data_IF_451157196615
#
_entry.id   IF_451157196615
#
_cell.length_a   1.000
_cell.length_b   1.000
_cell.length_c   1.000
_cell.angle_alpha   90.00
_cell.angle_beta   90.00
_cell.angle_gamma   90.00
#
_symmetry.space_group_name_H-M   'P 1'
#
loop_
_entity.id
_entity.type
_entity.pdbx_description
1 polymer ?
#
# COMPACT_ATOMS: atom_id res chain seq x y z
N UNK A 1 17.87 2.93 7.62
CA UNK A 1 17.37 2.91 8.79
C UNK A 1 16.60 4.02 9.03
N UNK A 2 17.28 5.29 9.17
CA UNK A 2 15.71 6.35 9.28
C UNK A 2 14.55 6.13 8.88
N UNK A 3 14.15 5.87 7.61
CA UNK A 3 13.28 5.94 7.06
C UNK A 3 12.41 5.00 7.68
N UNK A 4 12.87 3.56 7.76
CA UNK A 4 12.09 2.69 8.48
C UNK A 4 11.95 3.05 9.64
N UNK A 5 12.70 3.72 10.71
CA UNK A 5 12.09 4.06 11.92
C UNK A 5 10.68 5.52 11.92
N UNK A 6 10.95 5.78 10.96
CA UNK A 6 9.78 7.37 11.12
C UNK A 6 9.05 6.99 10.66
N UNK A 7 8.80 5.69 9.30
CA UNK A 7 7.89 5.70 8.54
C UNK A 7 6.35 5.04 9.63
N UNK A 8 6.72 4.41 10.40
CA UNK A 8 5.61 3.85 11.86
C UNK A 8 4.85 4.86 12.51
N UNK A 9 5.86 6.25 13.09
CA UNK A 9 5.47 7.33 13.42
C UNK A 9 4.66 8.13 12.78
N UNK A 10 5.06 8.43 11.34
CA UNK A 10 3.79 8.97 10.08
C UNK A 10 2.69 8.48 10.23
N UNK A 11 2.48 7.63 10.36
CA UNK A 11 0.86 6.95 10.44
C UNK A 11 0.23 7.02 11.93
N UNK A 12 0.77 6.71 12.81
CA UNK A 12 0.40 5.99 13.76
C UNK A 12 0.26 7.78 14.53
N UNK A 13 0.20 8.77 14.38
CA UNK A 13 0.21 10.14 14.54
C UNK A 13 -1.09 10.31 14.44
N UNK A 14 -1.58 9.69 13.42
CA UNK A 14 -3.33 10.09 12.69
C UNK A 14 -4.45 9.75 13.68
N UNK A 15 -3.82 8.85 14.37
CA UNK A 15 -4.97 8.22 14.85
C UNK A 15 -4.80 8.72 16.82
N UNK A 16 -3.63 9.43 16.89
CA UNK A 16 -3.67 10.33 18.15
C UNK A 16 -4.15 11.79 17.86
N UNK A 17 -3.56 12.34 17.02
CA UNK A 17 -4.24 13.56 16.73
C UNK A 17 -5.89 13.92 16.22
N UNK A 18 -6.47 12.66 15.47
CA UNK A 18 -7.70 12.69 15.03
C UNK A 18 -8.71 12.22 15.21
N UNK A 19 -10.15 12.94 15.39
CA UNK A 19 -11.14 11.49 15.66
C UNK A 19 -11.48 10.77 13.97
N UNK A 20 -11.78 9.37 14.81
CA UNK A 20 -12.05 8.45 13.81
C UNK A 20 -13.05 9.46 12.44
N UNK A 21 -13.61 10.03 12.26
CA UNK A 21 -14.47 10.51 11.21
C UNK A 21 -13.54 11.03 9.74
N UNK A 22 -12.34 11.48 10.64
CA UNK A 22 -11.24 12.49 9.72
C UNK A 22 -9.77 11.60 9.19
N UNK A 23 -10.29 10.03 9.83
CA UNK A 23 -9.16 9.58 9.36
C UNK A 23 -8.63 8.65 7.94
N UNK A 24 -10.09 8.33 7.27
CA UNK A 24 -10.05 8.64 6.00
C UNK A 24 -9.59 9.47 5.10
N UNK A 25 -10.09 10.55 5.39
CA UNK A 25 -9.73 11.48 4.99
C UNK A 25 -8.05 11.85 5.03
N UNK A 26 -7.41 11.74 5.68
CA UNK A 26 -6.24 12.45 6.42
C UNK A 26 -5.52 10.63 5.51
N UNK A 27 -5.67 9.57 5.87
CA UNK A 27 -5.24 8.73 5.13
C UNK A 27 -5.04 8.86 3.29
N UNK A 28 -6.32 9.38 2.84
CA UNK A 28 -6.21 9.42 1.76
C UNK A 28 -5.30 11.06 0.83
N UNK A 29 -5.30 11.93 2.14
CA UNK A 29 -4.06 12.92 1.59
C UNK A 29 -2.64 12.29 1.38
N UNK A 30 -2.73 11.95 2.89
CA UNK A 30 -1.37 11.15 2.76
C UNK A 30 -0.30 10.34 1.94
N UNK A 31 -1.82 9.29 1.15
CA UNK A 31 -1.45 8.35 -0.14
C UNK A 31 -0.94 9.20 -1.06
N UNK A 32 -2.36 10.00 -1.18
CA UNK A 32 -2.62 11.04 -2.94
C UNK A 32 -0.49 11.63 -2.48
N UNK A 33 -0.34 12.47 -1.66
CA UNK A 33 0.86 13.19 -1.36
C UNK A 33 1.99 11.86 -1.59
N UNK A 34 1.91 11.08 -1.23
CA UNK A 34 3.00 10.35 -1.33
C UNK A 34 3.18 9.68 -2.67
N UNK A 35 2.03 9.59 -3.31
CA UNK A 35 2.38 9.27 -4.71
C UNK A 35 2.59 10.25 -5.44
N UNK A 36 2.21 11.68 -5.30
CA UNK A 36 2.78 12.75 -5.75
C UNK A 36 4.30 13.13 -5.42
N UNK A 37 5.05 12.44 -4.43
CA UNK A 37 6.02 12.66 -3.74
C UNK A 37 7.24 11.82 -4.83
N UNK A 38 6.57 10.56 -5.09
CA UNK A 38 7.11 9.67 -5.69
C UNK A 38 7.38 10.11 -7.23
N UNK A 39 6.23 10.36 -7.74
CA UNK A 39 6.49 10.82 -9.64
C UNK A 39 7.01 12.14 -9.63
N UNK A 40 7.11 13.18 -8.74
CA UNK A 40 8.11 14.10 -8.58
C UNK A 40 9.26 14.14 -8.38
N UNK A 41 9.30 13.63 -7.57
CA UNK A 41 10.88 12.96 -7.11
C UNK A 41 11.49 12.02 -8.66
N UNK A 42 10.95 11.55 -8.85
CA UNK A 42 11.66 10.29 -9.90
C UNK A 42 11.60 11.15 -10.92
N UNK A 43 10.57 12.18 -11.72
CA UNK A 43 10.90 13.55 -12.45
C UNK A 43 12.69 14.61 -12.25
N UNK A 44 12.12 14.92 -10.96
CA UNK A 44 13.35 16.08 -10.50
C UNK A 44 14.40 15.35 -9.80
N UNK A 45 14.14 14.01 -9.57
CA UNK A 45 15.50 13.25 -9.61
C UNK A 45 16.70 13.03 -10.46
N UNK A 46 15.79 12.55 -11.88
CA UNK A 46 16.82 11.96 -12.62
C UNK A 46 16.43 13.30 -13.73
N UNK A 47 16.10 14.46 -13.67
CA UNK A 47 16.68 15.54 -13.63
C UNK A 47 17.84 16.41 -13.71
N UNK A 48 17.66 16.59 -12.30
CA UNK A 48 18.87 16.44 -11.05
C UNK A 48 20.16 15.90 -11.29
N UNK A 49 19.78 14.36 -11.51
CA UNK A 49 21.08 13.96 -11.60
C UNK A 49 22.36 13.67 -12.50
N UNK A 50 20.86 14.27 -14.21
CA UNK A 50 22.45 14.70 -15.62
C UNK A 50 22.86 15.69 -15.65
N UNK A 51 22.66 16.57 -14.78
CA UNK A 51 23.14 17.66 -14.10
C UNK A 51 24.57 18.17 -13.51
N UNK A 52 24.37 17.82 -12.05
CA UNK A 52 25.28 17.27 -11.35
C UNK A 52 24.72 16.66 -9.91
N UNK A 53 25.47 15.21 -9.91
CA UNK A 53 24.69 13.91 -8.93
C UNK A 53 25.19 14.87 -7.37
N UNK A 54 26.26 15.59 -7.08
CA UNK A 54 26.31 16.35 -6.12
C UNK A 54 25.55 17.34 -5.49
N UNK A 55 25.19 18.27 -6.67
CA UNK A 55 24.10 19.00 -6.56
C UNK A 55 22.48 18.38 -5.92
N UNK A 56 22.19 16.91 -7.01
CA UNK A 56 20.92 16.16 -6.22
C UNK A 56 20.98 16.08 -5.04
N UNK A 57 21.85 15.22 -4.26
CA UNK A 57 22.34 15.20 -3.35
C UNK A 57 22.25 15.97 -2.17
N UNK A 58 22.97 17.22 -2.35
CA UNK A 58 22.62 18.61 -1.78
C UNK A 58 20.93 19.13 -1.12
N UNK A 59 20.38 18.73 -2.54
CA UNK A 59 19.01 19.10 -2.50
C UNK A 59 18.02 18.24 -1.75
N UNK A 60 18.50 16.92 -1.53
CA UNK A 60 17.93 15.98 -1.31
C UNK A 60 17.81 16.02 0.06
N UNK A 61 18.99 16.49 1.04
CA UNK A 61 19.50 16.52 2.12
C UNK A 61 19.16 17.83 2.89
N UNK A 62 18.63 18.82 1.62
CA UNK A 62 18.02 20.35 2.11
C UNK A 62 16.67 20.10 2.31
N UNK A 63 15.87 18.99 1.27
CA UNK A 63 14.18 18.64 1.85
C UNK A 63 14.22 17.71 2.87
N UNK A 64 15.47 17.16 3.60
CA UNK A 64 15.01 16.06 4.40
C UNK A 64 15.54 16.94 5.73
N UNK A 65 16.47 18.32 5.61
CA UNK A 65 16.39 19.14 6.51
C UNK A 65 15.06 20.16 6.89
N UNK A 66 14.74 20.74 5.67
CA UNK A 66 13.81 20.84 6.10
C UNK A 66 12.44 20.15 6.69
N UNK A 67 12.04 18.99 5.94
CA UNK A 67 11.20 17.82 6.81
C UNK A 67 11.66 17.86 8.31
N UNK A 68 12.67 17.92 9.31
CA UNK A 68 12.84 18.04 10.06
C UNK A 68 12.28 19.15 10.71
N UNK A 69 12.95 20.20 9.84
CA UNK A 69 12.21 21.42 10.68
C UNK A 69 10.72 21.32 11.13
N UNK A 70 9.64 20.85 9.83
CA UNK A 70 8.46 20.89 10.01
C UNK A 70 8.05 20.68 11.34
N UNK A 71 8.76 18.84 11.39
CA UNK A 71 8.13 18.22 12.66
C UNK A 71 8.10 18.34 13.65
N UNK A 72 9.04 19.44 14.14
CA UNK A 72 9.03 20.42 15.16
C UNK A 72 8.07 21.10 15.78
N UNK A 73 7.20 21.12 14.93
CA UNK A 73 5.13 21.49 15.00
C UNK A 73 4.41 20.42 15.06
N UNK A 74 4.82 19.61 15.27
CA UNK A 74 3.91 18.75 15.79
C UNK A 74 3.84 18.70 17.61
N UNK A 75 2.60 19.25 18.18
CA UNK A 75 2.59 18.75 19.57
C UNK A 75 3.00 17.53 19.88
N UNK A 76 3.50 17.88 20.89
CA UNK A 76 3.73 16.72 22.14
C UNK A 76 2.74 15.42 22.34
N UNK A 77 2.49 14.61 22.21
CA UNK A 77 1.38 13.37 22.56
C UNK A 77 2.00 12.37 23.97
N UNK A 78 0.67 12.73 24.93
CA UNK A 78 1.16 11.61 25.82
C UNK A 78 1.77 10.33 25.20
N UNK A 79 2.26 9.33 25.59
CA UNK A 79 2.59 7.77 25.45
C UNK A 79 1.79 7.13 25.99
N UNK A 80 0.93 6.77 25.05
CA UNK A 80 -0.15 5.74 25.98
C UNK A 80 0.11 4.18 26.20
N UNK A 81 1.36 3.53 25.61
CA UNK A 81 2.11 2.62 26.01
C UNK A 81 3.29 2.77 26.14
N UNK A 82 3.81 3.05 27.53
CA UNK A 82 5.29 3.03 27.94
C UNK A 82 5.99 1.66 27.92
N UNK A 83 6.60 1.56 26.91
CA UNK A 83 7.69 -0.03 26.80
C UNK A 83 7.87 -0.35 28.48
N UNK A 84 7.66 -1.39 29.23
CA UNK A 84 7.65 -1.85 30.42
C UNK A 84 8.82 -2.20 30.20
N UNK A 85 9.53 -3.41 29.35
CA UNK A 85 11.16 -3.82 29.21
C UNK A 85 11.64 -3.75 28.02
N UNK A 86 13.16 -3.44 28.31
CA UNK A 86 14.19 -3.36 26.91
C UNK A 86 14.82 -4.68 26.62
N UNK A 87 14.36 -5.71 27.16
CA UNK A 87 14.48 -7.37 26.98
C UNK A 87 14.14 -7.74 25.48
N UNK A 88 14.46 -8.06 25.08
CA UNK A 88 14.22 -8.07 23.04
C UNK A 88 13.08 -9.50 23.27
N UNK A 89 13.41 -10.22 23.91
CA UNK A 89 12.52 -11.83 24.06
C UNK A 89 10.71 -10.53 24.86
N UNK A 90 10.76 -10.38 25.68
CA UNK A 90 10.16 -9.60 26.11
C UNK A 90 9.17 -9.10 25.08
N UNK A 91 9.88 -7.75 24.30
CA UNK A 91 9.36 -7.21 23.54
C UNK A 91 8.78 -8.21 22.28
N UNK A 92 9.35 -9.15 21.49
CA UNK A 92 9.29 -10.11 20.72
C UNK A 92 7.43 -10.44 21.28
N UNK A 93 7.53 -11.34 22.71
CA UNK A 93 6.10 -11.82 23.39
C UNK A 93 5.10 -10.35 23.41
N UNK A 94 5.62 -9.16 23.68
CA UNK A 94 4.80 -8.29 23.83
C UNK A 94 4.12 -7.84 22.01
N UNK A 95 5.23 -7.87 21.25
CA UNK A 95 4.36 -7.81 19.46
C UNK A 95 3.58 -8.98 18.96
N UNK A 96 4.34 -9.86 19.61
CA UNK A 96 3.05 -11.18 19.55
C UNK A 96 2.06 -11.24 19.75
N UNK A 97 1.68 -11.14 21.18
CA UNK A 97 0.48 -11.35 21.68
C UNK A 97 -0.41 -10.01 21.22
N UNK A 98 0.22 -8.97 20.79
CA UNK A 98 -0.52 -7.28 20.31
C UNK A 98 -1.01 -7.97 18.74
N UNK A 99 -0.36 -8.62 17.69
CA UNK A 99 -0.19 -9.09 16.77
C UNK A 99 -1.19 -10.32 16.69
N UNK A 100 -1.47 -10.90 17.24
CA UNK A 100 -2.42 -12.00 17.71
C UNK A 100 -4.27 -11.69 18.03
N UNK A 101 -3.71 -10.14 18.98
CA UNK A 101 -5.30 -9.82 19.66
C UNK A 101 -5.98 -8.91 18.26
N UNK A 102 -4.66 -8.25 17.45
CA UNK A 102 -5.62 -7.32 16.62
C UNK A 102 -5.99 -8.30 15.06
N UNK A 103 -4.87 -9.52 14.75
CA UNK A 103 -5.91 -10.75 13.64
C UNK A 103 -7.00 -11.76 14.77
N UNK A 104 -7.62 -11.83 15.59
CA UNK A 104 -8.23 -12.08 15.97
C UNK A 104 -9.87 -11.23 15.84
N UNK A 105 -9.57 -9.57 16.00
CA UNK A 105 -10.63 -8.70 15.90
C UNK A 105 -11.00 -9.03 14.50
N UNK A 106 -12.43 -9.46 14.04
CA UNK A 106 -12.79 -9.22 12.78
C UNK A 106 -12.44 -8.22 11.62
N UNK A 107 -12.74 -7.02 12.00
CA UNK A 107 -12.96 -5.68 11.25
C UNK A 107 -10.74 -5.36 11.51
N UNK A 108 -9.97 -5.50 12.43
CA UNK A 108 -8.55 -5.75 11.93
C UNK A 108 -8.06 -6.84 11.67
N UNK A 109 -8.43 -8.08 11.40
CA UNK A 109 -8.07 -9.22 10.56
C UNK A 109 -8.70 -8.95 9.05
N UNK A 110 -9.69 -8.30 8.83
CA UNK A 110 -10.00 -7.85 7.67
C UNK A 110 -9.09 -7.02 6.73
N UNK A 111 -8.70 -5.69 7.72
CA UNK A 111 -7.66 -4.96 7.19
C UNK A 111 -6.42 -5.34 7.32
N UNK A 112 -5.91 -5.85 8.18
CA UNK A 112 -4.36 -6.26 8.23
C UNK A 112 -4.64 -7.62 7.01
N UNK A 113 -5.19 -7.86 6.57
CA UNK A 113 -5.52 -8.87 5.45
C UNK A 113 -5.20 -8.14 3.96
N UNK A 114 -6.35 -7.37 4.03
CA UNK A 114 -6.61 -6.35 2.50
C UNK A 114 -5.35 -5.52 2.70
N UNK A 115 -4.64 -4.79 3.63
CA UNK A 115 -3.22 -4.27 3.05
C UNK A 115 -2.34 -4.82 3.16
N UNK A 116 -2.19 -5.88 3.85
CA UNK A 116 -1.19 -7.09 3.22
C UNK A 116 -1.07 -7.42 1.78
N UNK A 117 -2.09 -7.83 1.26
CA UNK A 117 -2.60 -8.22 0.05
C UNK A 117 -2.12 -7.06 -0.75
N UNK A 118 -2.49 -6.52 -0.66
CA UNK A 118 -2.36 -4.75 -1.33
C UNK A 118 -0.80 -4.61 -1.53
N UNK A 119 -0.24 -4.46 -0.59
CA UNK A 119 1.18 -4.20 -0.10
C UNK A 119 1.96 -4.81 -1.30
N UNK A 120 1.60 -6.48 -0.95
CA UNK A 120 2.48 -7.59 -1.37
C UNK A 120 2.01 -7.70 -3.09
N UNK A 121 0.80 -7.53 -3.36
CA UNK A 121 0.27 -7.77 -4.75
C UNK A 121 0.92 -5.93 -5.16
N UNK A 122 1.00 -5.08 -4.82
CA UNK A 122 1.57 -3.43 -5.90
C UNK A 122 2.78 -3.82 -5.84
N UNK A 123 3.59 -4.00 -5.19
CA UNK A 123 5.20 -4.60 -5.04
C UNK A 123 5.61 -5.32 -6.30
N UNK A 124 5.13 -6.83 -6.47
CA UNK A 124 4.45 -7.70 -7.34
C UNK A 124 4.37 -7.47 -8.56
N UNK A 125 3.00 -6.64 -8.79
CA UNK A 125 2.41 -6.25 -10.13
C UNK A 125 3.57 -5.50 -11.06
N UNK A 126 3.84 -4.21 -9.85
CA UNK A 126 5.23 -3.92 -10.27
C UNK A 126 5.89 -4.55 -11.44
N UNK A 127 6.62 -5.46 -11.02
CA UNK A 127 7.48 -6.27 -11.60
C UNK A 127 7.22 -7.09 -12.65
N UNK A 128 5.54 -7.68 -12.26
CA UNK A 128 4.76 -8.12 -13.70
C UNK A 128 4.70 -7.32 -14.62
N UNK A 129 4.49 -6.32 -14.13
CA UNK A 129 3.59 -5.13 -15.33
C UNK A 129 4.80 -4.90 -16.14
N UNK A 130 6.55 -4.66 -15.89
CA UNK A 130 7.48 -4.45 -16.41
C UNK A 130 7.56 -5.76 -17.47
N UNK A 131 8.02 -6.90 -16.85
CA UNK A 131 7.98 -8.08 -17.55
C UNK A 131 7.04 -8.43 -18.65
N UNK A 132 5.69 -8.14 -18.37
CA UNK A 132 4.79 -8.55 -19.46
C UNK A 132 4.41 -7.56 -20.10
N UNK A 133 4.88 -5.92 -19.90
CA UNK A 133 4.95 -5.33 -21.38
C UNK A 133 6.16 -5.77 -22.58
N UNK A 134 7.22 -5.84 -21.48
CA UNK A 134 8.40 -6.43 -22.73
C UNK A 134 7.94 -7.48 -23.31
N UNK A 135 7.52 -8.65 -22.55
CA UNK A 135 7.24 -10.03 -23.62
C UNK A 135 6.25 -9.70 -24.00
N UNK A 136 5.11 -9.71 -23.95
CA UNK A 136 3.56 -9.74 -24.80
C UNK A 136 3.44 -8.84 -25.41
N UNK A 137 3.93 -7.37 -25.13
CA UNK A 137 3.37 -6.09 -26.00
C UNK A 137 4.98 -5.47 -26.58
N UNK A 138 5.87 -6.34 -26.36
CA UNK A 138 7.22 -5.94 -27.19
C UNK A 138 8.04 -4.45 -27.52
N UNK A 139 7.43 -3.87 -25.90
CA UNK A 139 8.31 -2.91 -25.50
C UNK A 139 9.07 -2.81 -24.70
N UNK A 140 9.93 -1.58 -24.79
CA UNK A 140 11.18 -1.43 -24.45
C UNK A 140 10.77 -0.82 -23.26
N UNK A 141 12.15 -1.10 -22.09
CA UNK A 141 11.96 -0.88 -20.73
C UNK A 141 11.41 0.46 -20.35
N UNK A 142 11.21 1.51 -20.56
CA UNK A 142 11.26 2.97 -20.79
C UNK A 142 9.75 2.59 -20.78
N UNK A 143 9.01 2.30 -22.17
CA UNK A 143 7.60 2.35 -22.19
C UNK A 143 6.67 1.50 -21.12
N UNK A 144 7.42 0.47 -20.66
CA UNK A 144 7.11 -0.33 -19.57
C UNK A 144 7.26 -0.31 -18.00
N UNK A 145 8.05 0.64 -17.75
CA UNK A 145 7.91 1.25 -16.52
C UNK A 145 7.13 3.02 -16.55
N UNK A 146 6.91 3.55 -18.09
CA UNK A 146 5.41 4.76 -17.94
C UNK A 146 4.36 3.73 -18.02
N UNK A 147 3.73 2.52 -17.99
CA UNK A 147 2.65 1.94 -17.24
C UNK A 147 2.64 1.41 -16.17
N UNK A 148 3.77 1.33 -14.84
CA UNK A 148 3.94 0.97 -14.03
C UNK A 148 3.58 2.79 -12.87
N UNK A 149 3.93 3.77 -13.88
CA UNK A 149 3.77 4.94 -13.46
C UNK A 149 2.19 5.54 -13.61
N UNK A 150 1.12 4.72 -14.96
CA UNK A 150 -0.45 5.15 -14.72
C UNK A 150 -0.65 4.44 -13.79
N UNK A 151 -0.48 3.10 -13.21
CA UNK A 151 -1.08 2.46 -12.04
C UNK A 151 -0.83 3.59 -10.60
N UNK A 152 0.81 4.49 -10.61
CA UNK A 152 0.41 5.16 -9.25
C UNK A 152 -0.11 6.10 -9.46
N UNK A 153 -0.36 6.98 -10.19
CA UNK A 153 -1.34 7.92 -11.04
C UNK A 153 -2.60 7.56 -10.66
N UNK A 154 -3.32 6.47 -11.57
CA UNK A 154 -4.74 6.14 -10.67
C UNK A 154 -4.70 5.89 -8.87
N UNK A 155 -3.61 5.27 -8.15
CA UNK A 155 -3.92 5.66 -6.75
C UNK A 155 -4.00 6.43 -6.17
N UNK A 156 -3.57 7.96 -6.72
CA UNK A 156 -3.14 8.78 -6.40
C UNK A 156 -4.62 9.39 -6.48
N UNK A 157 -6.00 9.19 -8.16
CA UNK A 157 -6.89 9.53 -7.96
C UNK A 157 -7.96 8.84 -7.02
N UNK A 158 -7.83 7.45 -6.93
CA UNK A 158 -8.80 6.71 -6.59
C UNK A 158 -8.51 6.72 -4.54
N UNK A 159 -7.08 7.36 -4.48
CA UNK A 159 -7.24 8.01 -2.82
C UNK A 159 -7.90 8.82 -2.96
N UNK A 160 -7.76 10.24 -3.64
CA UNK A 160 -8.82 11.64 -3.57
C UNK A 160 -10.41 11.31 -2.85
N UNK A 161 -10.61 9.83 -3.91
CA UNK A 161 -12.24 9.71 -4.37
C UNK A 161 -12.78 9.00 -3.17
N UNK A 162 -11.55 8.04 -2.48
CA UNK A 162 -11.73 7.49 -1.37
C UNK A 162 -12.11 8.69 -0.40
N UNK A 163 -10.79 9.45 0.00
CA UNK A 163 -11.03 10.37 0.65
C UNK A 163 -12.03 11.61 1.24
N UNK A 164 -12.76 11.60 -0.08
CA UNK A 164 -14.15 12.43 -0.22
C UNK A 164 -15.56 11.79 -0.20
N UNK A 165 -15.55 10.63 -0.36
CA UNK A 165 -16.76 10.25 -0.54
C UNK A 165 -16.76 8.85 0.40
N UNK A 166 -16.01 8.53 0.56
CA UNK A 166 -15.88 6.78 1.22
C UNK A 166 -15.70 7.45 3.24
N UNK A 167 -17.02 7.22 4.06
CA UNK A 167 -16.75 7.14 5.36
C UNK A 167 -16.16 5.91 6.09
N UNK A 168 -15.81 6.21 6.92
CA UNK A 168 -15.69 5.41 8.15
C UNK A 168 -15.89 3.67 8.09
N UNK A 169 -17.54 4.21 8.47
CA UNK A 169 -18.34 3.53 8.80
C UNK A 169 -18.72 2.67 7.67
N UNK A 170 -18.32 3.15 6.26
CA UNK A 170 -18.54 2.82 5.05
C UNK A 170 -17.21 1.74 3.95
N UNK A 171 -15.92 1.81 4.86
CA UNK A 171 -14.86 1.29 5.01
C UNK A 171 -14.72 -0.29 4.35
N UNK A 172 -15.85 -1.04 4.66
CA UNK A 172 -15.85 -2.58 4.24
C UNK A 172 -16.77 -2.62 2.88
N UNK A 173 -17.78 -1.47 2.40
CA UNK A 173 -18.50 -1.55 1.50
C UNK A 173 -17.40 -1.31 0.39
N UNK A 174 -16.36 -1.03 0.15
CA UNK A 174 -15.25 -0.64 -1.09
C UNK A 174 -14.67 -2.31 -1.39
N UNK A 175 -14.75 -3.50 -0.86
CA UNK A 175 -14.31 -4.74 -0.81
C UNK A 175 -14.58 -5.01 -1.89
N UNK A 176 -15.68 -4.85 -2.80
CA UNK A 176 -16.17 -5.26 -4.17
C UNK A 176 -15.24 -4.92 -5.32
N UNK A 177 -14.87 -3.45 -5.17
CA UNK A 177 -14.07 -2.99 -6.00
C UNK A 177 -12.48 -3.36 -6.14
N UNK A 178 -12.41 -4.13 -5.15
CA UNK A 178 -11.23 -5.55 -4.76
C UNK A 178 -11.02 -6.76 -5.75
N UNK A 179 -12.60 -7.05 -5.79
CA UNK A 179 -12.92 -7.93 -6.79
C UNK A 179 -12.87 -7.70 -8.32
N UNK A 180 -13.25 -6.56 -8.55
CA UNK A 180 -13.02 -6.00 -9.86
C UNK A 180 -11.95 -5.62 -10.49
N UNK A 181 -11.18 -4.97 -9.03
CA UNK A 181 -9.72 -4.61 -9.66
C UNK A 181 -8.89 -6.23 -10.22
N UNK A 182 -9.41 -7.11 -9.55
CA UNK A 182 -8.51 -9.06 -9.77
C UNK A 182 -9.04 -9.39 -11.01
N UNK A 183 -10.18 -8.79 -11.34
CA UNK A 183 -10.68 -9.00 -12.78
C UNK A 183 -10.00 -8.54 -13.92
N UNK A 184 -9.84 -7.42 -13.60
CA UNK A 184 -9.06 -6.46 -14.96
C UNK A 184 -7.35 -6.97 -14.61
N UNK A 185 -6.76 -7.63 -13.44
CA UNK A 185 -5.47 -7.97 -13.66
C UNK A 185 -5.66 -9.40 -14.45
N UNK A 186 -6.39 -10.09 -14.19
CA UNK A 186 -6.93 -11.32 -15.44
C UNK A 186 -7.04 -10.90 -16.72
N UNK A 187 -7.40 -10.29 -17.02
CA UNK A 187 -7.89 -9.41 -18.26
C UNK A 187 -7.06 -9.09 -18.90
N UNK A 188 -5.83 -8.52 -18.56
CA UNK A 188 -4.44 -7.72 -19.02
C UNK A 188 -4.11 -9.03 -19.74
N UNK A 189 -4.62 -10.03 -19.57
CA UNK A 189 -3.59 -11.75 -21.02
C UNK A 189 -4.03 -11.25 -21.92
N UNK A 190 -5.36 -10.13 -22.10
CA UNK A 190 -5.96 -10.41 -23.82
C UNK A 190 -5.60 -8.77 -24.47
N UNK A 191 -4.89 -7.85 -23.78
CA UNK A 191 -4.70 -6.77 -23.76
C UNK A 191 -3.46 -6.92 -24.94
N UNK A 192 -3.42 -5.99 -25.81
CA UNK A 192 -2.42 -6.14 -26.77
C UNK A 192 -1.80 -4.77 -27.89
N UNK A 193 -2.61 -3.79 -27.06
CA UNK A 193 -1.99 -2.40 -27.15
C UNK A 193 -2.23 -1.61 -26.15
N UNK A 194 -0.85 -0.15 -26.07
CA UNK A 194 -0.45 -0.06 -25.46
C UNK A 194 -1.26 1.09 -24.57
N UNK A 195 -2.89 1.94 -25.40
CA UNK A 195 -3.37 2.44 -24.93
C UNK A 195 -4.86 1.95 -24.14
N UNK A 196 -5.25 0.75 -24.51
CA UNK A 196 -5.83 -0.41 -23.84
C UNK A 196 -5.26 -0.90 -22.23
N UNK A 197 -3.57 -0.99 -22.85
CA UNK A 197 -2.75 -1.49 -21.55
C UNK A 197 -2.79 -0.06 -20.42
N UNK A 198 -2.54 0.75 -20.63
CA UNK A 198 -2.52 2.06 -20.08
C UNK A 198 -4.03 2.29 -19.47
N UNK A 199 -5.07 2.38 -19.75
CA UNK A 199 -6.52 2.58 -19.18
C UNK A 199 -7.07 1.74 -18.54
N UNK A 200 -6.48 0.16 -18.98
CA UNK A 200 -6.68 -0.98 -17.67
C UNK A 200 -5.94 -0.21 -16.06
N UNK A 201 -4.61 -0.17 -16.77
CA UNK A 201 -4.16 -0.34 -15.43
C UNK A 201 -4.03 1.05 -14.41
N UNK A 202 -5.01 2.35 -15.62
CA UNK A 202 -5.23 3.00 -14.57
C UNK A 202 -6.38 3.02 -13.81
N UNK A 203 -7.30 1.72 -14.39
CA UNK A 203 -8.44 1.72 -13.45
C UNK A 203 -8.08 0.57 -12.30
N UNK A 204 -6.90 0.10 -12.90
CA UNK A 204 -6.41 -1.27 -11.30
C UNK A 204 -5.92 -0.01 -10.09
N UNK A 205 -5.54 0.94 -10.61
CA UNK A 205 -5.06 1.76 -9.82
C UNK A 205 -5.76 2.34 -8.96
N UNK A 206 -6.54 3.27 -9.62
CA UNK A 206 -8.19 3.88 -9.11
C UNK A 206 -8.77 3.12 -7.94
N UNK A 207 -9.01 1.76 -8.42
CA UNK A 207 -9.88 0.43 -7.37
C UNK A 207 -8.90 0.51 -6.59
N UNK A 208 -7.43 0.48 -6.44
CA UNK A 208 -6.54 -0.16 -5.38
C UNK A 208 -6.66 1.19 -4.73
N UNK A 209 -6.58 2.54 -5.27
CA UNK A 209 -6.54 3.56 -4.13
C UNK A 209 -7.80 3.89 -3.21
N UNK A 210 -8.98 3.49 -4.23
CA UNK A 210 -10.29 3.40 -3.09
C UNK A 210 -10.43 2.39 -2.00
N UNK A 211 -9.55 1.32 -2.44
CA UNK A 211 -9.71 -0.02 -1.50
C UNK A 211 -8.98 0.61 -0.52
N UNK A 212 -7.32 0.71 -0.62
CA UNK A 212 -6.45 0.84 0.45
C UNK A 212 -6.77 2.04 1.66
N UNK A 213 -7.22 3.15 0.98
CA UNK A 213 -7.15 4.26 1.95
C UNK A 213 -8.48 4.47 3.18
N UNK A 214 -9.39 3.68 3.17
CA UNK A 214 -10.59 3.24 4.40
C UNK A 214 -10.16 2.42 4.62
N UNK A 215 -9.29 1.00 4.47
CA UNK A 215 -9.05 0.12 5.24
C UNK A 215 -7.87 0.32 5.51
N UNK A 216 -6.96 1.21 5.20
CA UNK A 216 -5.73 1.54 5.97
C UNK A 216 -6.18 2.52 6.99
N UNK A 217 -7.51 3.05 6.93
CA UNK A 217 -7.90 4.00 7.95
C UNK A 217 -8.53 3.23 9.30
N UNK A 218 -9.64 2.12 8.76
CA UNK A 218 -10.39 1.35 9.53
C UNK A 218 -8.93 0.33 10.56
N UNK A 219 -7.96 -0.28 10.03
CA UNK A 219 -6.48 -0.96 10.54
C UNK A 219 -6.13 -0.23 11.28
N UNK A 220 -5.92 1.13 11.31
CA UNK A 220 -5.19 2.46 12.44
C UNK A 220 -6.41 2.83 13.23
N UNK A 221 -7.36 2.26 13.05
CA UNK A 221 -8.38 2.91 14.42
C UNK A 221 -9.06 1.39 15.11
N UNK A 222 -9.00 0.59 14.51
CA UNK A 222 -8.49 -0.79 15.12
C UNK A 222 -7.85 -1.25 15.84
N UNK A 223 -6.62 -1.28 15.27
CA UNK A 223 -5.40 -1.21 16.27
C UNK A 223 -5.37 -0.42 17.44
N UNK A 224 -5.57 1.19 17.14
CA UNK A 224 -5.27 2.04 18.43
C UNK A 224 -6.51 1.47 19.20
N UNK A 225 -7.94 1.33 19.33
CA UNK A 225 -8.06 1.14 20.11
C UNK A 225 -8.10 -0.74 21.13
N UNK A 226 -7.28 -1.64 20.17
CA UNK A 226 -7.45 -2.67 20.65
C UNK A 226 -5.62 -2.72 21.48
N UNK A 227 -4.96 -2.39 20.92
CA UNK A 227 -3.32 -2.73 20.96
C UNK A 227 -2.47 -1.42 21.20
N UNK A 228 -3.07 0.07 20.87
CA UNK A 228 -1.97 1.47 20.43
C UNK A 228 -1.96 1.40 19.46
N UNK A 229 -1.65 3.08 18.84
CA UNK A 229 -0.98 2.96 17.68
C UNK A 229 0.30 2.61 17.12
N UNK A 230 1.44 2.48 18.32
CA UNK A 230 2.69 2.12 17.73
C UNK A 230 2.30 0.23 17.43
N UNK A 231 2.07 -0.28 18.08
CA UNK A 231 2.32 -1.51 18.07
C UNK A 231 1.45 -2.07 16.81
N UNK A 232 0.16 -1.41 16.39
CA UNK A 232 -0.66 -1.31 15.44
C UNK A 232 -0.16 -1.12 13.58
N UNK A 233 0.93 -0.16 13.63
CA UNK A 233 1.67 0.17 12.88
C UNK A 233 2.76 -0.87 12.67
N UNK A 234 3.38 -0.96 14.14
CA UNK A 234 4.26 -2.05 13.84
C UNK A 234 3.69 -3.95 13.21
N UNK A 235 2.37 -3.94 13.64
CA UNK A 235 1.74 -5.40 13.22
C UNK A 235 1.56 -5.16 11.56
N UNK A 236 0.96 -3.82 11.16
CA UNK A 236 0.83 -3.70 10.05
C UNK A 236 2.09 -3.72 9.27
N UNK A 237 2.99 -2.89 9.23
CA UNK A 237 4.42 -2.96 8.59
C UNK A 237 5.10 -4.63 8.41
N UNK A 238 4.74 -5.29 9.72
CA UNK A 238 5.44 -6.23 9.45
C UNK A 238 4.60 -7.51 8.60
N UNK A 239 2.82 -7.46 8.74
CA UNK A 239 2.35 -8.29 7.87
C UNK A 239 2.59 -7.74 6.32
N UNK A 240 2.86 -6.40 5.91
CA UNK A 240 2.85 -5.71 4.70
C UNK A 240 4.15 -6.41 4.14
N UNK A 241 5.56 -6.46 4.47
CA UNK A 241 6.87 -6.76 4.51
C UNK A 241 6.67 -8.16 4.37
N UNK A 242 6.03 -8.87 5.07
CA UNK A 242 5.70 -10.31 4.59
C UNK A 242 5.29 -10.95 3.86
N UNK A 243 3.96 -10.25 3.32
CA UNK A 243 2.84 -10.19 1.84
C UNK A 243 4.29 -10.11 0.59
N UNK A 244 4.71 -8.77 0.87
CA UNK A 244 5.80 -8.72 -0.52
C UNK A 244 6.96 -9.65 -0.16
N UNK A 245 7.61 -10.52 0.55
CA UNK A 245 8.34 -10.71 0.27
C UNK A 245 7.63 -12.32 -0.24
N UNK A 246 6.66 -12.50 0.54
CA UNK A 246 5.65 -13.89 -0.10
C UNK A 246 5.43 -14.16 -1.58
N UNK A 247 4.70 -12.90 -2.02
CA UNK A 247 4.78 -13.12 -3.09
C UNK A 247 5.79 -12.82 -4.16
N UNK A 248 6.26 -11.65 -4.10
CA UNK A 248 7.93 -11.49 -5.29
C UNK A 248 8.60 -12.74 -5.01
N UNK A 249 8.53 -13.46 -3.56
CA UNK A 249 9.32 -14.37 -3.99
C UNK A 249 8.39 -15.88 -4.91
N UNK A 250 7.20 -15.64 -4.46
CA UNK A 250 6.16 -17.01 -5.19
C UNK A 250 6.10 -16.41 -7.08
N UNK A 251 6.37 -14.97 -7.43
CA UNK A 251 6.92 -14.69 -8.52
C UNK A 251 7.95 -14.95 -9.43
N UNK A 252 9.47 -14.55 -8.46
CA UNK A 252 10.93 -14.98 -8.64
C UNK A 252 10.55 -16.56 -9.06
N UNK A 253 9.71 -17.61 -8.21
CA UNK A 253 9.39 -18.98 -8.74
C UNK A 253 9.07 -19.44 -9.67
N UNK A 254 7.72 -18.38 -9.84
CA UNK A 254 7.13 -18.98 -11.13
C UNK A 254 8.07 -18.56 -12.51
N UNK A 255 8.72 -17.15 -12.55
CA UNK A 255 9.78 -17.37 -13.53
C UNK A 255 10.56 -18.16 -13.74
N UNK A 256 11.26 -18.42 -12.37
CA UNK A 256 12.46 -19.51 -12.40
C UNK A 256 11.90 -21.01 -13.24
N UNK A 257 10.61 -21.36 -13.15
CA UNK A 257 10.47 -22.47 -13.94
C UNK A 257 9.72 -21.89 -15.04
N UNK A 258 9.91 -21.08 -15.70
CA UNK A 258 9.44 -21.19 -17.31
C UNK A 258 8.41 -20.58 -17.50
N UNK A 259 7.19 -20.40 -16.31
CA UNK A 259 6.10 -19.95 -16.61
C UNK A 259 5.85 -19.06 -17.68
N UNK A 260 4.94 -19.06 -18.62
CA UNK A 260 4.76 -17.76 -19.61
C UNK A 260 4.63 -16.39 -18.39
N UNK A 261 4.68 -15.22 -19.17
CA UNK A 261 4.20 -14.27 -18.34
C UNK A 261 2.68 -13.71 -18.46
N UNK A 262 2.17 -14.40 -19.30
CA UNK A 262 0.65 -14.34 -19.06
C UNK A 262 0.30 -15.21 -18.17
N UNK A 263 0.85 -16.41 -18.10
CA UNK A 263 -0.02 -17.49 -17.32
C UNK A 263 0.31 -16.63 -15.64
N UNK A 264 1.68 -16.09 -15.64
CA UNK A 264 1.53 -15.53 -13.84
C UNK A 264 1.00 -14.30 -14.25
N UNK A 265 0.81 -13.53 -14.89
CA UNK A 265 -0.28 -12.47 -14.32
C UNK A 265 -1.53 -12.94 -14.24
N UNK A 266 -2.14 -13.95 -14.83
CA UNK A 266 -3.58 -14.78 -14.85
C UNK A 266 -3.55 -14.87 -13.65
N UNK A 267 -2.66 -16.38 -13.21
CA UNK A 267 -2.39 -16.74 -12.06
C UNK A 267 -2.52 -15.61 -10.61
N UNK A 268 -1.93 -14.43 -10.67
CA UNK A 268 -1.86 -13.57 -9.49
C UNK A 268 -2.92 -12.65 -9.77
N UNK A 269 -3.39 -12.37 -11.26
CA UNK A 269 -5.06 -11.73 -10.84
C UNK A 269 -6.00 -12.92 -10.34
N UNK A 270 -5.86 -13.79 -10.64
CA UNK A 270 -6.83 -15.21 -10.28
C UNK A 270 -6.54 -14.98 -8.93
N UNK A 271 -5.05 -14.89 -8.46
CA UNK A 271 -5.41 -15.00 -6.41
C UNK A 271 -5.55 -13.92 -5.96
N UNK A 272 -5.60 -12.68 -6.27
CA UNK A 272 -6.29 -11.41 -5.95
C UNK A 272 -7.43 -11.44 -6.24
N UNK A 273 -8.32 -11.83 -7.28
CA UNK A 273 -9.92 -11.87 -7.09
C UNK A 273 -10.56 -13.26 -6.45
N UNK A 274 -10.04 -13.80 -5.89
CA UNK A 274 -10.07 -15.35 -5.38
C UNK A 274 -10.12 -14.32 -3.74
N UNK A 275 -9.10 -14.26 -3.45
CA UNK A 275 -8.94 -13.34 -1.60
C UNK A 275 -10.23 -12.24 -1.86
N UNK A 276 -10.31 -11.84 -3.14
CA UNK A 276 -11.22 -10.58 -2.16
C UNK A 276 -12.73 -10.74 -2.59
N UNK A 277 -13.02 -12.04 -3.57
CA UNK A 277 -14.34 -12.42 -3.21
C UNK A 277 -14.64 -13.08 -2.00
N UNK A 278 -13.56 -14.14 -1.50
CA UNK A 278 -13.48 -14.62 0.10
C UNK A 278 -13.89 -13.53 1.20
N UNK A 279 -12.99 -12.35 1.20
CA UNK A 279 -12.98 -11.18 1.97
C UNK A 279 -14.47 -10.61 1.91
N UNK A 280 -14.77 -10.19 0.75
CA UNK A 280 -16.45 -9.58 0.24
C UNK A 280 -17.67 -10.71 0.77
N UNK A 281 -17.64 -12.21 0.42
CA UNK A 281 -18.71 -12.54 1.40
C UNK A 281 -18.63 -12.70 2.44
N UNK A 282 -17.48 -12.90 3.45
CA UNK A 282 -17.23 -13.67 4.73
C UNK A 282 -17.70 -12.03 5.27
N UNK A 283 -17.22 -10.85 4.69
CA UNK A 283 -17.76 -9.53 5.57
C UNK A 283 -19.39 -9.12 5.21
N UNK A 284 -20.01 -9.58 4.04
CA UNK A 284 -21.39 -8.68 3.87
C UNK A 284 -22.29 -9.89 4.10
N UNK A 285 -21.61 -10.93 5.03
CA UNK A 285 -22.83 -11.36 5.34
C UNK A 285 -22.94 -11.21 7.13
N UNK A 286 -22.05 -10.79 7.33
CA UNK A 286 -22.24 -10.13 8.79
C UNK A 286 -22.59 -8.22 9.46
N UNK A 287 -23.40 -7.68 8.08
CA UNK A 287 -24.16 -6.57 8.26
C UNK A 287 -25.23 -6.75 7.84
N UNK A 288 -25.87 -7.78 8.38
CA UNK A 288 -27.37 -8.00 7.74
C UNK A 288 -28.18 -8.61 9.55
#
# INVERSE_FOLDING_TARGET
VGAATYSPAKYGILTELLPKEYLVAANGWVEGLTVAAIILGAIVGGLLAKFDVKMAILIIAALYLLAAIFNRYIPTLPVDHKIKSKNPWALFKDFYFSFTKLAKDQLGQLSLAITTLFWGAGATLRLVIIAWAAYALNYEIDKSTQLSAVVAFGVAIGAIIAARYVSMKSSVKVLPLGVIMGAFVCSMVFVSSWQFAALLLLFIGIFSGMLIVPLNALLQHRGHILIGSGHSIAAQNFSENLGILILSGAYTLMVKYGLPINGIVFIFGLFVLMTMVIASIHYSQDNK
#
